data_IF_249789006429
#
_entry.id   IF_249789006429
#
_cell.length_a   1.000
_cell.length_b   1.000
_cell.length_c   1.000
_cell.angle_alpha   90.00
_cell.angle_beta   90.00
_cell.angle_gamma   90.00
#
_symmetry.space_group_name_H-M   'P 1'
#
loop_
_entity.id
_entity.type
_entity.pdbx_description
1 polymer ?
#
# COMPACT_ATOMS: atom_id res chain seq x y z
N UNK A 1 -25.31 -42.71 -37.05
CA UNK A 1 -26.98 -41.88 -37.22
C UNK A 1 -27.25 -41.64 -36.02
N UNK A 2 -27.72 -40.48 -35.22
CA UNK A 2 -28.02 -39.73 -34.54
C UNK A 2 -28.68 -40.77 -33.03
N UNK A 3 -28.82 -40.20 -32.00
CA UNK A 3 -30.15 -39.38 -31.61
C UNK A 3 -29.51 -38.49 -30.18
N UNK A 4 -30.40 -37.33 -30.05
CA UNK A 4 -30.31 -35.86 -29.25
C UNK A 4 -30.64 -36.13 -28.91
N UNK A 5 -30.37 -35.74 -27.08
CA UNK A 5 -31.73 -35.49 -26.10
C UNK A 5 -30.83 -34.25 -25.15
N UNK A 6 -31.29 -32.96 -25.68
CA UNK A 6 -31.59 -31.74 -25.17
C UNK A 6 -32.28 -31.89 -23.95
N UNK A 7 -32.43 -30.79 -22.78
CA UNK A 7 -33.67 -30.41 -22.12
C UNK A 7 -33.12 -29.06 -21.45
N UNK A 8 -33.49 -27.94 -21.76
CA UNK A 8 -34.83 -27.02 -21.22
C UNK A 8 -35.28 -26.93 -20.17
N UNK A 9 -35.02 -25.51 -19.69
CA UNK A 9 -35.83 -25.09 -18.67
C UNK A 9 -35.97 -23.37 -18.88
N UNK A 10 -37.03 -23.45 -19.71
CA UNK A 10 -38.36 -22.43 -19.61
C UNK A 10 -38.37 -21.28 -18.98
N UNK A 11 -38.93 -20.40 -19.81
CA UNK A 11 -39.13 -18.99 -19.28
C UNK A 11 -40.20 -18.47 -18.41
N UNK A 12 -40.42 -17.64 -17.83
CA UNK A 12 -41.89 -16.94 -17.82
C UNK A 12 -42.09 -15.62 -17.50
N UNK A 13 -42.23 -14.43 -17.95
CA UNK A 13 -43.73 -13.33 -17.56
C UNK A 13 -42.88 -12.65 -16.54
N UNK A 14 -43.84 -10.94 -16.36
CA UNK A 14 -44.32 -10.31 -17.22
C UNK A 14 -44.80 -8.79 -16.24
N UNK A 15 -44.25 -7.73 -16.72
CA UNK A 15 -44.93 -6.93 -16.17
C UNK A 15 -46.46 -6.57 -15.14
N UNK A 16 -46.07 -5.41 -14.16
CA UNK A 16 -47.16 -4.31 -13.95
C UNK A 16 -46.93 -3.12 -12.70
N UNK A 17 -47.31 -2.27 -13.48
CA UNK A 17 -47.12 -0.89 -12.93
C UNK A 17 -47.60 -0.22 -11.59
N UNK A 18 -46.72 0.96 -11.28
CA UNK A 18 -47.24 1.70 -9.96
C UNK A 18 -46.49 3.00 -9.88
N UNK A 19 -46.98 3.97 -10.40
CA UNK A 19 -47.26 5.56 -10.36
C UNK A 19 -46.79 5.46 -8.56
N UNK A 20 -45.81 7.25 -9.06
CA UNK A 20 -46.56 8.39 -8.16
C UNK A 20 -45.49 9.31 -7.80
N UNK A 21 -45.48 11.19 -8.63
CA UNK A 21 -45.41 11.91 -8.21
C UNK A 21 -44.38 12.84 -7.39
N UNK A 22 -44.01 13.92 -8.26
CA UNK A 22 -43.20 14.95 -8.50
C UNK A 22 -43.18 15.76 -6.96
N UNK A 23 -42.25 16.80 -6.95
CA UNK A 23 -41.76 17.75 -5.35
C UNK A 23 -42.42 18.41 -5.02
N UNK A 24 -41.43 18.94 -3.75
CA UNK A 24 -41.67 20.81 -4.13
C UNK A 24 -40.16 21.04 -3.42
N UNK A 25 -39.25 22.20 -4.03
CA UNK A 25 -38.84 23.24 -3.82
C UNK A 25 -38.82 23.50 -2.07
N UNK A 26 -37.24 24.16 -2.02
CA UNK A 26 -37.37 24.92 -0.89
C UNK A 26 -35.50 25.14 -0.50
N UNK A 27 -35.38 26.78 -1.48
CA UNK A 27 -34.84 27.14 -0.50
C UNK A 27 -33.42 26.85 0.15
N UNK A 28 -32.41 27.08 -0.55
CA UNK A 28 -31.48 28.20 -0.61
C UNK A 28 -30.49 29.02 0.72
N UNK A 29 -29.64 28.79 1.03
CA UNK A 29 -28.42 29.40 1.57
C UNK A 29 -27.06 29.12 1.59
N UNK A 30 -26.18 29.96 1.43
CA UNK A 30 -25.33 29.82 0.75
C UNK A 30 -24.28 29.78 2.08
N UNK A 31 -22.66 29.51 2.02
CA UNK A 31 -21.97 29.83 3.31
C UNK A 31 -21.77 28.91 3.98
N UNK A 32 -20.94 27.39 3.79
CA UNK A 32 -20.31 27.05 4.63
C UNK A 32 -18.44 27.34 4.20
N UNK A 33 -18.16 28.63 4.55
CA UNK A 33 -16.62 28.40 4.86
C UNK A 33 -16.12 27.15 6.19
N UNK A 34 -14.77 26.14 5.53
CA UNK A 34 -14.51 25.48 6.19
C UNK A 34 -14.01 26.08 7.54
N UNK A 35 -14.08 25.84 8.86
CA UNK A 35 -13.78 26.64 9.75
C UNK A 35 -11.84 26.10 9.84
N UNK A 36 -11.03 26.66 10.48
CA UNK A 36 -9.58 26.42 10.09
C UNK A 36 -8.96 25.55 11.47
N UNK A 37 -8.46 24.46 11.56
CA UNK A 37 -7.71 24.28 12.76
C UNK A 37 -7.98 24.25 13.87
N UNK A 38 -8.11 22.98 14.69
CA UNK A 38 -7.75 22.69 16.03
C UNK A 38 -6.92 21.44 15.85
N UNK A 39 -5.27 21.19 16.09
CA UNK A 39 -4.41 21.95 16.72
C UNK A 39 -4.38 21.34 18.12
N UNK A 40 -4.18 20.16 18.68
CA UNK A 40 -3.75 19.79 19.84
C UNK A 40 -2.35 18.74 19.75
N UNK A 41 -1.75 18.78 19.59
CA UNK A 41 -0.45 19.53 20.27
C UNK A 41 -0.06 19.11 21.61
N UNK A 42 0.16 17.90 21.74
CA UNK A 42 1.55 17.52 22.54
C UNK A 42 2.53 17.01 22.10
N UNK A 43 3.85 17.76 21.65
CA UNK A 43 5.09 17.43 21.07
C UNK A 43 5.84 17.57 22.46
N UNK A 44 7.11 16.56 23.08
CA UNK A 44 8.24 17.09 23.51
C UNK A 44 8.72 15.84 22.84
N UNK A 45 10.33 15.54 22.79
CA UNK A 45 10.90 16.42 22.57
C UNK A 45 12.21 15.86 21.17
N UNK A 46 12.49 17.72 20.62
CA UNK A 46 13.14 17.70 19.35
C UNK A 46 14.88 17.26 19.44
N UNK A 47 15.19 16.47 18.47
CA UNK A 47 16.87 17.26 18.30
C UNK A 47 17.14 17.13 16.58
N UNK A 48 17.88 18.20 16.34
CA UNK A 48 18.25 18.65 15.12
C UNK A 48 18.38 18.29 13.52
N UNK A 49 17.58 18.77 12.53
CA UNK A 49 17.32 17.77 11.50
C UNK A 49 18.69 18.22 10.66
N UNK A 50 18.73 17.11 9.43
CA UNK A 50 19.09 17.90 7.92
C UNK A 50 18.39 17.09 7.45
N UNK A 51 17.33 17.43 6.62
CA UNK A 51 16.92 17.12 5.42
C UNK A 51 17.35 18.39 4.15
N UNK A 52 17.88 17.72 2.43
CA UNK A 52 17.35 17.07 1.90
C UNK A 52 18.56 16.29 0.71
N UNK A 53 18.13 15.58 -0.50
CA UNK A 53 17.09 15.74 -1.19
C UNK A 53 16.48 14.22 -1.38
N UNK A 54 15.18 14.18 -1.56
CA UNK A 54 13.79 15.08 -1.57
C UNK A 54 12.68 14.03 -0.87
N UNK A 55 11.65 15.09 -0.36
CA UNK A 55 10.58 14.06 0.07
C UNK A 55 9.72 12.50 -0.24
N UNK A 56 10.55 11.67 0.35
CA UNK A 56 10.28 10.40 -0.12
C UNK A 56 9.41 9.97 0.94
N UNK A 57 8.21 10.17 0.21
CA UNK A 57 6.65 8.91 0.85
C UNK A 57 6.15 9.41 1.98
N UNK A 58 5.07 8.61 2.07
CA UNK A 58 4.12 8.72 3.52
C UNK A 58 4.57 8.14 4.86
N UNK A 59 5.91 7.46 4.92
CA UNK A 59 6.32 6.60 5.88
C UNK A 59 7.83 6.68 5.93
N UNK A 60 8.45 7.08 7.06
CA UNK A 60 10.08 6.76 7.04
C UNK A 60 10.61 5.46 6.85
N UNK A 61 11.57 5.35 5.95
CA UNK A 61 12.95 4.08 6.03
C UNK A 61 12.45 3.43 7.61
N UNK A 62 12.61 3.69 8.35
CA UNK A 62 12.83 2.98 9.48
C UNK A 62 11.24 2.11 10.08
N UNK A 63 10.10 2.88 9.68
CA UNK A 63 8.89 2.44 9.99
C UNK A 63 8.87 1.45 8.46
N UNK A 64 8.81 1.51 7.66
CA UNK A 64 9.02 0.38 6.69
C UNK A 64 9.67 -1.11 6.74
N UNK A 65 10.99 -0.59 7.07
CA UNK A 65 12.15 -1.58 7.39
C UNK A 65 11.28 -2.72 8.72
N UNK A 66 10.72 -1.85 9.66
CA UNK A 66 10.81 -2.56 10.84
C UNK A 66 9.17 -2.84 10.64
N UNK A 67 8.19 -2.63 10.67
CA UNK A 67 6.91 -3.24 10.06
C UNK A 67 6.69 -3.88 9.49
N UNK A 68 7.26 -3.51 8.01
CA UNK A 68 7.60 -4.45 6.98
C UNK A 68 8.09 -5.76 6.91
N UNK A 69 9.33 -6.03 7.25
CA UNK A 69 11.04 -6.96 7.32
C UNK A 69 11.43 -7.58 8.59
N UNK A 70 11.39 -6.64 9.78
CA UNK A 70 12.22 -6.65 10.78
C UNK A 70 11.73 -7.08 12.15
N UNK A 71 10.73 -6.44 12.28
CA UNK A 71 9.82 -6.99 13.71
C UNK A 71 9.05 -8.03 13.69
N UNK A 72 9.03 -8.44 14.59
CA UNK A 72 8.19 -9.58 15.14
C UNK A 72 6.48 -9.66 14.89
N UNK A 73 6.22 -10.39 14.09
CA UNK A 73 5.08 -10.47 13.35
C UNK A 73 4.90 -9.18 12.21
N UNK A 74 6.12 -8.89 11.50
CA UNK A 74 6.68 -7.90 10.48
C UNK A 74 5.24 -8.56 9.23
N UNK A 75 5.06 -7.46 7.87
CA UNK A 75 3.86 -7.62 6.99
C UNK A 75 4.51 -9.30 6.11
N UNK A 76 5.91 -9.18 5.84
CA UNK A 76 6.48 -9.90 5.16
C UNK A 76 6.42 -11.25 5.50
N UNK A 77 6.77 -11.75 6.92
CA UNK A 77 6.66 -13.06 7.12
C UNK A 77 5.30 -13.94 7.25
N UNK A 78 4.14 -12.56 8.08
CA UNK A 78 2.88 -13.09 7.64
C UNK A 78 2.43 -13.52 6.51
N UNK A 79 2.99 -12.96 5.28
CA UNK A 79 2.59 -12.83 3.92
C UNK A 79 2.81 -14.35 3.49
N UNK A 80 4.59 -14.99 3.66
CA UNK A 80 5.25 -15.70 3.39
C UNK A 80 4.94 -17.21 4.15
N UNK A 81 3.92 -16.68 5.18
CA UNK A 81 3.51 -18.05 6.41
C UNK A 81 2.20 -18.13 5.72
N UNK A 82 1.40 -17.07 4.89
CA UNK A 82 0.10 -17.51 4.61
C UNK A 82 -0.51 -16.95 5.08
N UNK A 83 -0.84 -16.38 6.44
CA UNK A 83 -1.73 -15.55 7.61
C UNK A 83 -1.80 -14.53 7.24
N UNK A 84 -1.06 -13.62 6.43
CA UNK A 84 -1.79 -12.28 6.18
C UNK A 84 -2.97 -11.89 5.83
N UNK A 85 -3.82 -11.15 6.04
CA UNK A 85 -4.99 -10.76 5.55
C UNK A 85 -4.75 -9.64 4.68
N UNK A 86 -6.21 -9.43 3.80
CA UNK A 86 -6.00 -8.44 2.53
C UNK A 86 -5.22 -7.25 2.81
N UNK A 87 -5.58 -6.84 3.65
CA UNK A 87 -5.40 -5.56 4.39
C UNK A 87 -4.12 -5.35 4.42
N UNK A 88 -3.51 -6.44 4.90
CA UNK A 88 -1.72 -6.62 5.69
C UNK A 88 -0.91 -6.17 4.46
N UNK A 89 -1.57 -7.06 3.54
CA UNK A 89 -0.75 -7.35 1.89
C UNK A 89 -1.05 -6.48 1.31
N UNK A 90 -1.59 -5.71 1.58
CA UNK A 90 -2.26 -4.34 0.66
C UNK A 90 -1.29 -3.15 1.29
N UNK A 91 -1.05 -3.55 2.63
CA UNK A 91 -0.40 -2.40 2.88
C UNK A 91 1.49 -2.45 2.89
N UNK A 92 1.63 -3.68 2.93
CA UNK A 92 2.71 -4.49 2.66
C UNK A 92 3.19 -3.71 0.99
N UNK A 93 2.28 -3.76 0.16
CA UNK A 93 2.38 -3.29 -1.12
C UNK A 93 3.04 -2.08 -1.47
N UNK A 94 2.08 -1.04 0.00
CA UNK A 94 2.21 0.50 -0.22
C UNK A 94 3.71 0.93 0.32
N UNK A 95 4.05 0.33 1.51
CA UNK A 95 5.48 0.25 1.99
C UNK A 95 6.55 -0.17 0.60
N UNK A 96 6.69 -0.94 0.36
CA UNK A 96 7.49 -0.97 -0.75
C UNK A 96 7.46 -0.29 -1.99
N UNK A 97 6.18 -0.20 -2.05
CA UNK A 97 6.08 1.18 -3.31
C UNK A 97 6.69 2.61 -2.86
N UNK A 98 6.34 3.20 -1.20
CA UNK A 98 6.96 3.67 -0.63
C UNK A 98 8.09 4.22 -0.69
N UNK A 99 8.75 2.86 -0.68
CA UNK A 99 10.24 2.48 -0.40
C UNK A 99 11.23 2.88 -1.66
N UNK A 100 10.58 2.97 -3.01
CA UNK A 100 11.16 3.21 -4.49
C UNK A 100 10.93 4.55 -4.33
N UNK A 101 10.49 5.07 -3.71
CA UNK A 101 10.85 6.98 -3.92
C UNK A 101 11.57 7.29 -3.13
N UNK A 102 12.94 6.84 -2.52
CA UNK A 102 13.89 7.09 -1.76
C UNK A 102 15.06 6.79 -2.35
N UNK A 103 15.67 8.40 -2.33
CA UNK A 103 17.10 8.61 -3.09
C UNK A 103 18.37 7.95 -1.88
N UNK A 104 18.91 6.59 -2.44
CA UNK A 104 19.99 5.96 -1.98
C UNK A 104 20.88 7.46 -1.51
N UNK A 105 22.11 6.93 -0.09
CA UNK A 105 22.94 7.91 -0.24
C UNK A 105 24.07 7.37 -0.19
N UNK A 106 24.63 5.82 -0.34
CA UNK A 106 25.29 4.75 -1.04
C UNK A 106 24.82 3.90 -1.72
N UNK A 107 25.65 3.63 -2.66
CA UNK A 107 25.53 2.61 -4.02
C UNK A 107 24.71 3.21 -4.64
N UNK A 108 24.52 2.96 -5.67
CA UNK A 108 23.99 3.02 -7.24
C UNK A 108 22.26 3.32 -6.95
N UNK A 109 21.96 4.45 -7.57
CA UNK A 109 20.17 4.58 -7.44
C UNK A 109 19.69 3.81 -8.46
N UNK A 110 20.26 3.01 -9.57
CA UNK A 110 20.06 2.72 -10.59
C UNK A 110 19.74 0.89 -9.98
N UNK A 111 20.34 0.71 -8.87
CA UNK A 111 20.65 -1.14 -8.64
C UNK A 111 19.32 -0.82 -7.11
N UNK A 112 19.45 0.57 -6.59
CA UNK A 112 18.49 0.38 -6.02
C UNK A 112 16.91 0.29 -6.35
N UNK A 113 16.42 1.44 -7.46
CA UNK A 113 15.50 1.13 -8.56
C UNK A 113 15.02 -0.42 -9.03
N UNK A 114 15.97 -1.03 -9.76
CA UNK A 114 15.96 -2.45 -9.66
C UNK A 114 15.74 -3.09 -8.88
N UNK A 115 16.13 -3.03 -7.32
CA UNK A 115 15.68 -4.17 -6.49
C UNK A 115 14.23 -3.89 -5.85
N UNK A 116 13.56 -2.64 -5.91
CA UNK A 116 12.90 -2.16 -4.99
C UNK A 116 11.80 -2.45 -6.23
N UNK A 117 11.81 -2.63 -7.78
CA UNK A 117 10.69 -2.96 -8.94
C UNK A 117 10.73 -3.89 -8.57
N UNK A 118 11.78 -4.66 -8.41
CA UNK A 118 11.36 -6.32 -8.56
C UNK A 118 10.88 -6.41 -7.09
N UNK A 119 11.22 -5.86 -6.12
CA UNK A 119 10.06 -6.17 -4.87
C UNK A 119 8.68 -6.07 -5.09
N UNK A 120 8.46 -5.08 -5.45
CA UNK A 120 7.03 -4.34 -5.61
C UNK A 120 6.48 -5.04 -6.82
N UNK A 121 6.70 -5.96 -7.77
CA UNK A 121 6.29 -6.99 -8.69
C UNK A 121 6.05 -8.43 -7.93
N UNK A 122 7.19 -8.55 -7.28
CA UNK A 122 6.68 -9.74 -6.13
C UNK A 122 5.70 -9.84 -4.62
N UNK A 123 5.44 -8.43 -4.64
CA UNK A 123 4.48 -8.25 -3.36
C UNK A 123 3.22 -8.44 -4.34
N UNK A 124 3.25 -7.57 -5.39
CA UNK A 124 1.83 -7.37 -6.13
C UNK A 124 1.40 -9.07 -6.57
N UNK A 125 2.60 -10.02 -6.90
CA UNK A 125 2.41 -11.35 -7.23
C UNK A 125 1.51 -12.05 -5.76
N UNK A 126 1.32 -13.10 -6.82
CA UNK A 126 1.25 -14.62 -6.02
C UNK A 126 2.03 -15.30 -5.50
N UNK A 127 3.48 -15.05 -6.32
CA UNK A 127 4.51 -16.02 -6.42
C UNK A 127 4.80 -15.69 -4.73
N UNK A 128 4.67 -16.59 -3.88
CA UNK A 128 5.76 -16.59 -2.74
C UNK A 128 7.01 -17.10 -2.68
N UNK A 129 7.53 -17.59 -3.56
CA UNK A 129 9.01 -17.85 -3.73
C UNK A 129 9.63 -17.05 -4.65
N UNK A 130 9.16 -15.57 -5.36
CA UNK A 130 9.73 -14.70 -5.87
C UNK A 130 9.81 -13.35 -4.93
N UNK A 131 8.86 -13.73 -3.99
CA UNK A 131 8.80 -12.51 -2.68
C UNK A 131 9.85 -13.56 -1.84
N UNK A 132 9.97 -14.41 -1.35
CA UNK A 132 10.90 -14.77 -0.61
C UNK A 132 12.39 -14.76 -1.30
N UNK A 133 12.56 -14.60 -2.55
CA UNK A 133 14.04 -14.08 -3.11
C UNK A 133 14.03 -12.49 -2.97
N UNK A 134 13.27 -11.83 -3.35
CA UNK A 134 12.89 -10.60 -3.66
C UNK A 134 13.25 -9.92 -2.06
N UNK A 135 12.81 -10.16 -0.93
CA UNK A 135 13.21 -9.88 0.50
C UNK A 135 14.62 -10.08 0.86
N UNK A 136 15.63 -10.28 0.24
CA UNK A 136 16.80 -10.76 0.38
C UNK A 136 17.71 -9.37 1.25
N UNK A 137 17.80 -9.29 2.63
CA UNK A 137 18.29 -8.23 3.51
C UNK A 137 19.93 -7.90 3.15
N UNK A 138 20.23 -9.40 2.70
CA UNK A 138 21.95 -8.35 2.26
C UNK A 138 21.75 -7.91 0.86
N UNK A 139 21.27 -8.21 0.07
CA UNK A 139 20.98 -7.45 -1.43
C UNK A 139 20.72 -6.25 -1.29
N UNK A 140 19.87 -6.46 -0.81
CA UNK A 140 19.92 -4.37 -0.19
C UNK A 140 20.79 -3.53 0.60
N UNK A 141 20.70 -4.62 1.39
CA UNK A 141 21.74 -3.67 2.90
C UNK A 141 23.20 -3.82 2.49
N UNK A 142 23.57 -4.45 1.79
CA UNK A 142 25.12 -4.42 1.63
C UNK A 142 25.57 -3.26 0.71
N UNK A 143 24.69 -2.92 -0.27
CA UNK A 143 25.21 -1.84 -1.12
C UNK A 143 24.28 -0.23 -0.77
N UNK A 144 23.33 0.02 0.32
CA UNK A 144 22.68 0.63 0.51
C UNK A 144 22.72 1.28 1.52
N UNK A 145 23.06 0.26 2.95
CA UNK A 145 22.85 0.41 4.05
C UNK A 145 24.39 1.46 4.63
N UNK A 146 24.30 2.14 5.33
CA UNK A 146 25.35 3.16 5.78
C UNK A 146 25.63 2.62 7.61
N UNK A 147 26.97 1.90 7.71
CA UNK A 147 27.06 1.87 8.89
C UNK A 147 28.53 2.70 9.42
N UNK A 148 28.28 2.96 10.62
CA UNK A 148 27.09 2.80 11.52
C UNK A 148 26.25 3.54 11.35
N UNK A 149 24.96 3.41 11.71
CA UNK A 149 23.80 4.50 11.47
C UNK A 149 23.96 5.99 12.36
N UNK A 150 24.31 7.15 11.58
CA UNK A 150 24.75 8.15 11.64
C UNK A 150 23.74 8.42 13.49
N UNK A 151 24.41 8.69 14.28
CA UNK A 151 23.67 8.84 15.48
C UNK A 151 23.11 10.04 15.13
N UNK A 152 21.98 10.63 15.41
CA UNK A 152 21.11 11.70 15.26
C UNK A 152 21.56 12.59 16.55
#
# INVERSE_FOLDING_TARGET
GALIFGACSQETTDSVDGEQVDPPSGDGDANSTPPAGKDDGNSTAEGPAPAPPGLAGKYTIKEIMQQGFKADGNLKDLILDGTATDEQKAKFVDYVENLAQYKVRKGEQEDFEKLTDTLIKAAKGSDLAALKDAVNCKTCHTPHKIYPPKKK
#
